data_IF_994331689193
#
_entry.id   IF_994331689193
#
_cell.length_a   1.000
_cell.length_b   1.000
_cell.length_c   1.000
_cell.angle_alpha   90.00
_cell.angle_beta   90.00
_cell.angle_gamma   90.00
#
_symmetry.space_group_name_H-M   'P 1'
#
loop_
_entity.id
_entity.type
_entity.pdbx_description
1 polymer ?
#
# COMPACT_ATOMS: atom_id res chain seq x y z
N UNK A 1 -3.96 6.95 2.79
CA UNK A 1 -4.24 5.23 3.98
C UNK A 1 -5.49 5.61 4.42
N UNK A 2 -5.51 6.40 5.87
CA UNK A 2 -6.90 6.55 6.90
C UNK A 2 -8.14 6.29 5.91
N UNK A 3 -8.60 6.52 4.52
CA UNK A 3 -9.65 6.34 3.48
C UNK A 3 -9.99 5.21 2.96
N UNK A 4 -8.83 4.31 2.69
CA UNK A 4 -8.67 3.56 1.86
C UNK A 4 -9.23 2.23 2.61
N UNK A 5 -8.55 2.09 4.45
CA UNK A 5 -8.47 1.54 5.44
C UNK A 5 -10.12 1.69 5.50
N UNK A 6 -10.52 2.52 5.78
CA UNK A 6 -12.10 2.82 5.87
C UNK A 6 -13.03 2.00 5.07
N UNK A 7 -13.11 2.33 3.75
CA UNK A 7 -13.34 1.72 2.88
C UNK A 7 -13.18 0.21 2.58
N UNK A 8 -12.39 0.04 3.34
CA UNK A 8 -12.17 -1.72 3.22
C UNK A 8 -12.47 -2.26 4.74
N UNK A 9 -13.07 -1.74 5.83
CA UNK A 9 -13.93 -1.84 6.81
C UNK A 9 -15.48 -1.90 6.32
N UNK A 10 -15.97 -0.64 5.45
CA UNK A 10 -16.99 -1.27 4.91
C UNK A 10 -17.73 -2.12 4.21
N UNK A 11 -16.52 -2.67 3.70
CA UNK A 11 -16.75 -3.85 2.64
C UNK A 11 -16.42 -5.31 3.35
N UNK A 12 -16.28 -5.20 4.67
CA UNK A 12 -16.25 -6.36 5.26
C UNK A 12 -15.29 -7.69 4.96
N UNK A 13 -14.65 -6.56 4.78
CA UNK A 13 -12.92 -8.11 4.42
C UNK A 13 -12.39 -8.78 5.38
N UNK A 14 -12.24 -10.13 5.40
CA UNK A 14 -11.14 -10.86 6.52
C UNK A 14 -10.44 -9.99 7.29
N UNK A 15 -9.22 -9.28 6.69
CA UNK A 15 -8.06 -8.38 7.23
C UNK A 15 -8.11 -7.54 6.26
N UNK A 16 -7.46 -6.53 7.13
CA UNK A 16 -6.68 -5.40 6.27
C UNK A 16 -4.93 -5.38 6.84
N UNK A 17 -4.29 -5.36 5.91
CA UNK A 17 -2.53 -5.73 5.75
C UNK A 17 -2.29 -4.11 5.07
N UNK A 18 -1.75 -3.09 5.52
CA UNK A 18 -0.96 -1.91 5.26
C UNK A 18 1.08 -2.30 5.33
N UNK A 19 1.40 -2.34 3.61
CA UNK A 19 2.53 -2.65 3.12
C UNK A 19 2.92 -1.41 2.67
N UNK A 20 3.87 -1.08 3.31
CA UNK A 20 4.80 0.01 2.13
C UNK A 20 5.71 -0.05 2.80
N UNK A 21 6.67 0.60 1.69
CA UNK A 21 7.98 0.36 1.64
C UNK A 21 9.26 1.37 2.87
N UNK A 22 8.77 2.72 2.97
CA UNK A 22 9.13 3.55 3.98
C UNK A 22 8.21 4.32 4.57
N UNK A 23 8.42 4.37 5.61
CA UNK A 23 7.43 5.48 6.07
C UNK A 23 7.84 6.46 7.54
N UNK A 24 7.29 7.38 8.21
CA UNK A 24 7.46 7.96 9.34
C UNK A 24 7.01 7.22 10.41
N UNK A 25 7.91 6.81 11.74
CA UNK A 25 7.57 5.96 12.73
C UNK A 25 6.23 6.37 13.24
N UNK A 26 5.75 7.05 13.68
CA UNK A 26 4.56 7.86 14.25
C UNK A 26 3.33 7.70 13.18
N UNK A 27 3.73 7.70 12.38
CA UNK A 27 2.39 7.89 11.04
C UNK A 27 2.29 6.00 11.40
N UNK A 28 3.21 4.91 10.64
CA UNK A 28 3.33 3.56 10.83
C UNK A 28 2.76 3.53 12.45
N UNK A 29 3.38 3.77 13.54
CA UNK A 29 2.24 3.44 14.83
C UNK A 29 0.88 3.85 14.70
N UNK A 30 0.30 4.86 13.60
CA UNK A 30 -0.83 5.23 14.19
C UNK A 30 -1.64 4.49 13.07
N UNK A 31 -1.26 3.65 12.03
CA UNK A 31 -1.71 2.69 10.93
C UNK A 31 -2.24 1.94 11.94
N UNK A 32 -0.79 1.57 12.74
CA UNK A 32 -1.27 0.03 13.49
C UNK A 32 -2.37 0.01 14.34
N UNK A 33 -2.87 0.72 14.33
CA UNK A 33 -3.89 1.29 15.56
C UNK A 33 -5.17 0.80 14.54
N UNK A 34 -5.59 0.94 13.33
CA UNK A 34 -6.61 0.59 12.52
C UNK A 34 -6.32 -0.35 11.89
N UNK A 35 -5.67 -1.09 11.81
CA UNK A 35 -5.77 -2.53 10.77
C UNK A 35 -4.65 -3.77 11.58
N UNK A 36 -5.30 -4.62 10.96
CA UNK A 36 -4.53 -5.79 11.21
C UNK A 36 -3.17 -6.18 11.60
N UNK A 37 -2.17 -5.74 10.01
CA UNK A 37 -0.49 -5.39 10.39
C UNK A 37 -0.35 -4.13 9.26
N UNK A 38 0.29 -4.08 9.67
CA UNK A 38 1.48 -3.38 9.01
C UNK A 38 3.31 -3.49 9.08
N UNK A 39 3.39 -3.80 7.76
CA UNK A 39 4.43 -3.95 6.97
C UNK A 39 5.24 -2.81 6.09
N UNK A 40 6.31 -2.06 6.93
CA UNK A 40 6.98 -0.56 6.45
C UNK A 40 8.98 -1.44 6.94
N UNK A 41 9.06 -1.93 5.60
CA UNK A 41 10.49 -2.06 5.40
C UNK A 41 11.69 -1.15 6.40
N UNK A 42 11.27 0.12 6.05
CA UNK A 42 12.43 1.08 6.98
C UNK A 42 11.73 2.28 7.31
N UNK A 43 11.73 2.45 8.44
CA UNK A 43 12.09 3.97 9.13
C UNK A 43 12.68 4.63 9.43
N UNK A 44 12.76 5.37 8.35
CA UNK A 44 14.47 6.35 8.62
C UNK A 44 13.81 7.28 10.07
N UNK A 45 15.15 7.53 10.68
CA UNK A 45 15.36 8.44 11.70
C UNK A 45 14.39 9.73 11.76
N UNK A 46 15.11 10.83 10.67
CA UNK A 46 14.95 11.83 9.59
C UNK A 46 14.16 11.65 8.44
N UNK A 47 12.29 11.34 8.50
CA UNK A 47 11.81 11.35 7.23
C UNK A 47 11.18 12.31 6.85
N UNK A 48 11.80 12.81 6.16
CA UNK A 48 11.09 14.40 4.71
C UNK A 48 10.51 13.98 4.12
N UNK A 49 10.46 13.17 3.57
CA UNK A 49 9.93 13.19 1.95
C UNK A 49 10.27 11.50 1.41
N UNK A 50 8.77 10.81 1.00
CA UNK A 50 8.82 9.78 0.44
C UNK A 50 10.05 9.41 -0.96
N UNK A 51 9.90 10.68 -1.25
CA UNK A 51 11.04 10.26 -2.54
C UNK A 51 12.46 10.06 -2.15
N UNK A 52 12.92 10.45 -0.93
CA UNK A 52 14.03 10.13 -0.27
C UNK A 52 14.57 8.58 -0.10
N UNK A 53 13.53 7.82 -0.05
CA UNK A 53 13.38 6.62 0.11
C UNK A 53 14.30 5.52 -1.37
N UNK A 54 14.61 6.92 -2.43
CA UNK A 54 14.44 5.89 -3.76
C UNK A 54 15.73 6.53 -4.61
N UNK A 55 16.25 5.93 -5.40
CA UNK A 55 17.61 6.31 -6.16
C UNK A 55 17.23 7.13 -7.07
N UNK A 56 15.63 6.57 -7.87
CA UNK A 56 14.90 7.62 -8.60
C UNK A 56 13.30 7.31 -8.33
N UNK A 57 13.13 8.71 -8.28
CA UNK A 57 11.79 8.87 -7.93
C UNK A 57 11.13 9.88 -8.93
N UNK A 58 11.09 9.55 -10.07
CA UNK A 58 9.91 9.77 -11.53
C UNK A 58 8.99 10.33 -11.39
N UNK A 59 8.25 10.98 -11.91
CA UNK A 59 7.28 11.11 -11.84
C UNK A 59 6.27 10.09 -12.65
N UNK A 60 5.37 8.89 -12.09
CA UNK A 60 4.80 8.17 -12.74
C UNK A 60 3.44 9.11 -13.45
N UNK A 61 3.32 8.90 -14.62
CA UNK A 61 2.21 9.31 -15.53
C UNK A 61 0.94 8.78 -15.37
N UNK A 62 -0.03 9.32 -16.03
CA UNK A 62 -1.76 8.48 -15.50
C UNK A 62 -2.00 7.58 -16.99
N UNK A 63 -1.01 7.66 -17.92
CA UNK A 63 -1.37 6.68 -18.96
C UNK A 63 0.30 5.37 -18.57
N UNK A 64 1.16 5.38 -17.82
CA UNK A 64 1.72 4.47 -17.37
C UNK A 64 0.70 3.98 -16.16
N UNK A 65 -0.28 4.13 -15.45
CA UNK A 65 -1.34 3.91 -13.99
C UNK A 65 -2.25 3.00 -15.48
N UNK A 66 -2.31 3.55 -16.37
CA UNK A 66 -3.71 3.04 -17.08
C UNK A 66 -3.00 1.24 -17.77
N UNK A 67 -2.45 1.48 -18.28
CA UNK A 67 -1.66 0.61 -19.11
C UNK A 67 -1.24 -0.47 -18.29
N UNK A 68 -0.61 -0.44 -16.92
CA UNK A 68 -0.62 -1.29 -15.48
C UNK A 68 -2.07 -1.97 -15.56
N UNK A 69 -2.81 -0.69 -15.26
CA UNK A 69 -4.25 -1.60 -15.10
C UNK A 69 -4.95 -2.51 -15.81
N UNK A 70 -4.77 -2.41 -17.12
CA UNK A 70 -5.31 -2.78 -18.65
C UNK A 70 -4.89 -4.05 -18.19
N UNK A 71 -2.99 -3.72 -17.96
CA UNK A 71 -2.51 -5.21 -18.56
C UNK A 71 -3.12 -6.13 -17.06
N UNK A 72 -3.73 -5.99 -16.00
CA UNK A 72 -3.83 -7.06 -15.00
C UNK A 72 -5.27 -6.62 -14.71
N UNK A 73 -6.36 -6.53 -15.62
CA UNK A 73 -7.59 -6.33 -15.54
C UNK A 73 -8.10 -7.97 -15.63
N UNK A 74 -7.46 -8.75 -16.35
CA UNK A 74 -7.79 -9.86 -16.42
C UNK A 74 -7.76 -11.14 -14.87
N UNK A 75 -6.92 -10.41 -14.02
CA UNK A 75 -6.60 -11.07 -12.78
C UNK A 75 -8.00 -11.77 -12.34
N UNK A 76 -8.86 -12.60 -12.16
CA UNK A 76 -9.78 -12.79 -11.49
C UNK A 76 -9.51 -13.46 -10.08
N UNK A 77 -10.25 -12.74 -8.96
CA UNK A 77 -9.60 -12.99 -7.84
C UNK A 77 -9.55 -14.11 -7.40
N UNK A 78 -10.62 -14.92 -8.26
CA UNK A 78 -10.41 -16.54 -7.59
C UNK A 78 -9.24 -17.50 -7.86
N UNK A 79 -8.50 -16.65 -9.12
CA UNK A 79 -7.31 -17.56 -9.44
C UNK A 79 -6.56 -17.48 -8.29
N UNK A 80 -6.30 -16.58 -7.23
CA UNK A 80 -5.43 -16.30 -5.27
C UNK A 80 -5.77 -17.29 -4.58
N UNK A 81 -6.81 -17.49 -4.49
CA UNK A 81 -7.39 -18.61 -3.47
C UNK A 81 -7.03 -19.88 -3.59
N UNK A 82 -6.77 -20.05 -4.59
CA UNK A 82 -6.36 -21.77 -5.08
C UNK A 82 -4.44 -22.09 -5.34
N UNK A 83 -3.71 -20.98 -4.65
CA UNK A 83 -2.06 -20.93 -4.48
C UNK A 83 -1.40 -20.85 -3.05
N UNK A 84 -2.31 -20.63 -2.39
CA UNK A 84 -2.04 -21.44 -0.48
C UNK A 84 -2.53 -22.52 -0.24
#
# INVERSE_FOLDING_TARGET
MKAAISTCKHLNVKSIIVAVPCGPADGVKDISKSVDKVICLTTPDHYHAVGQCYNSFDQTTDEEVIEILAKYQDLNIENISNSY
#
